data_IF_505984609280
#
_entry.id   IF_505984609280
#
_cell.length_a   1.000
_cell.length_b   1.000
_cell.length_c   1.000
_cell.angle_alpha   90.00
_cell.angle_beta   90.00
_cell.angle_gamma   90.00
#
_symmetry.space_group_name_H-M   'P 1'
#
loop_
_entity.id
_entity.type
_entity.pdbx_description
1 polymer ?
#
# COMPACT_ATOMS: atom_id res chain seq x y z
N UNK A 1 -32.46 -5.56 -34.41
CA UNK A 1 -31.63 -6.51 -34.37
C UNK A 1 -29.90 -5.67 -33.55
N UNK A 2 -30.19 -4.82 -33.17
CA UNK A 2 -29.60 -3.89 -32.25
C UNK A 2 -28.98 -4.16 -30.99
N UNK A 3 -30.06 -4.75 -30.07
CA UNK A 3 -30.10 -4.60 -28.76
C UNK A 3 -29.69 -6.43 -28.03
N UNK A 4 -29.22 -6.89 -28.82
CA UNK A 4 -28.73 -8.47 -29.15
C UNK A 4 -27.37 -7.80 -29.32
N UNK A 5 -26.77 -7.13 -29.60
CA UNK A 5 -25.62 -7.30 -29.92
C UNK A 5 -25.09 -6.14 -28.18
N UNK A 6 -26.04 -5.31 -27.77
CA UNK A 6 -25.16 -4.58 -26.94
C UNK A 6 -25.05 -5.78 -25.50
N UNK A 7 -26.08 -6.84 -25.74
CA UNK A 7 -26.17 -7.69 -24.36
C UNK A 7 -25.10 -8.08 -24.49
N UNK A 8 -24.36 -8.47 -25.61
CA UNK A 8 -23.28 -9.49 -25.82
C UNK A 8 -22.13 -9.22 -25.27
N UNK A 9 -21.82 -7.92 -25.96
CA UNK A 9 -20.59 -6.99 -25.17
C UNK A 9 -20.95 -6.84 -23.70
N UNK A 10 -21.72 -6.34 -23.15
CA UNK A 10 -21.85 -6.61 -21.52
C UNK A 10 -21.50 -7.92 -20.73
N UNK A 11 -21.91 -8.84 -21.67
CA UNK A 11 -21.79 -10.36 -20.91
C UNK A 11 -19.87 -10.84 -21.43
N UNK A 12 -19.63 -9.96 -22.23
CA UNK A 12 -18.38 -10.75 -22.17
C UNK A 12 -17.27 -9.51 -21.47
N UNK A 13 -17.90 -8.53 -21.23
CA UNK A 13 -16.82 -7.71 -20.39
C UNK A 13 -16.73 -8.20 -18.72
N UNK A 14 -18.28 -8.71 -18.53
CA UNK A 14 -18.30 -9.01 -17.20
C UNK A 14 -17.86 -10.07 -16.75
N UNK A 15 -17.43 -11.27 -17.95
CA UNK A 15 -16.66 -11.96 -18.04
C UNK A 15 -15.00 -12.22 -18.05
N UNK A 16 -14.91 -11.02 -18.70
CA UNK A 16 -13.14 -10.79 -18.19
C UNK A 16 -13.06 -10.01 -16.94
N UNK A 17 -13.72 -9.34 -16.56
CA UNK A 17 -13.79 -8.89 -15.37
C UNK A 17 -13.91 -9.59 -14.11
N UNK A 18 -14.68 -11.18 -14.25
CA UNK A 18 -14.92 -12.00 -13.56
C UNK A 18 -13.65 -12.85 -13.49
N UNK A 19 -12.86 -13.48 -14.76
CA UNK A 19 -11.87 -13.70 -15.05
C UNK A 19 -10.30 -13.58 -14.38
N UNK A 20 -10.01 -12.26 -14.73
CA UNK A 20 -8.89 -11.80 -14.54
C UNK A 20 -8.79 -10.89 -12.92
N UNK A 21 -10.66 -10.70 -12.26
CA UNK A 21 -10.12 -10.38 -10.76
C UNK A 21 -10.28 -11.57 -9.89
N UNK A 22 -9.98 -13.01 -10.49
CA UNK A 22 -9.53 -13.83 -9.88
C UNK A 22 -8.12 -14.19 -10.03
N UNK A 23 -7.57 -14.01 -11.40
CA UNK A 23 -6.22 -13.99 -11.53
C UNK A 23 -5.50 -13.35 -10.56
N UNK A 24 -5.71 -12.08 -9.65
CA UNK A 24 -5.31 -11.18 -9.15
C UNK A 24 -5.13 -11.57 -7.19
N UNK A 25 -5.93 -12.69 -7.10
CA UNK A 25 -6.34 -12.52 -5.75
C UNK A 25 -5.69 -13.84 -4.85
N UNK A 26 -4.87 -14.63 -5.85
CA UNK A 26 -4.11 -15.83 -5.81
C UNK A 26 -2.90 -15.38 -4.92
N UNK A 27 -2.07 -14.57 -4.20
CA UNK A 27 -1.15 -14.77 -3.24
C UNK A 27 -1.59 -14.45 -1.85
N UNK A 28 -2.16 -15.29 -1.28
CA UNK A 28 -3.19 -15.35 0.06
C UNK A 28 -1.68 -15.46 0.86
N UNK A 29 -1.30 -14.31 1.54
CA UNK A 29 -0.25 -14.98 2.68
C UNK A 29 -0.53 -13.45 3.38
N UNK A 30 -0.97 -12.61 3.93
CA UNK A 30 -1.21 -11.79 4.78
C UNK A 30 -1.95 -10.69 4.74
N UNK A 31 -2.88 -10.44 3.60
CA UNK A 31 -2.91 -8.78 2.75
C UNK A 31 -4.84 -8.78 3.63
N UNK A 32 -5.48 -8.71 4.86
CA UNK A 32 -6.79 -8.41 5.07
C UNK A 32 -6.57 -6.83 5.11
N UNK A 33 -5.28 -5.81 4.74
CA UNK A 33 -4.86 -4.56 5.33
C UNK A 33 -6.29 -3.82 4.57
N UNK A 34 -6.28 -3.21 5.48
CA UNK A 34 -7.70 -2.31 4.77
C UNK A 34 -7.25 -0.43 4.09
N UNK A 35 -6.92 -0.50 3.12
CA UNK A 35 -6.04 0.70 2.38
C UNK A 35 -7.30 1.77 2.58
N UNK A 36 -6.83 2.98 3.06
CA UNK A 36 -7.35 3.96 3.42
C UNK A 36 -6.83 4.82 2.32
N UNK A 37 -5.84 5.21 1.99
CA UNK A 37 -5.45 5.89 0.67
C UNK A 37 -4.33 5.62 -0.25
N UNK A 38 -4.15 6.03 -1.38
CA UNK A 38 -3.55 6.09 -1.91
C UNK A 38 -2.84 6.99 -2.57
N UNK A 39 -1.47 7.53 -2.43
CA UNK A 39 -1.36 9.10 -3.09
C UNK A 39 -0.01 9.16 -4.21
N UNK A 40 -0.29 9.39 -5.02
CA UNK A 40 1.02 9.74 -6.18
C UNK A 40 1.25 10.95 -5.87
N UNK A 41 2.76 10.76 -5.84
CA UNK A 41 3.81 11.70 -5.71
C UNK A 41 4.39 12.32 -7.00
N UNK A 42 3.90 12.49 -8.07
CA UNK A 42 4.15 13.16 -9.34
C UNK A 42 5.83 13.98 -9.78
N UNK A 43 5.79 14.90 -8.72
CA UNK A 43 6.71 15.79 -8.57
C UNK A 43 8.44 14.54 -8.01
N UNK A 44 8.26 13.36 -7.57
CA UNK A 44 9.28 12.99 -7.22
C UNK A 44 9.68 13.34 -5.84
N UNK A 45 8.79 14.80 -5.19
CA UNK A 45 9.37 14.55 -3.69
C UNK A 45 7.89 15.03 -3.29
N UNK A 46 7.88 15.13 -2.19
CA UNK A 46 6.87 15.35 -1.10
C UNK A 46 6.17 16.76 -1.07
N UNK A 47 5.48 17.57 -2.11
CA UNK A 47 4.90 18.84 -1.61
C UNK A 47 3.50 19.07 -1.28
N UNK A 48 3.40 20.09 -1.12
CA UNK A 48 2.01 20.87 -0.84
C UNK A 48 0.82 20.01 -0.85
N UNK A 49 0.46 19.42 -2.24
CA UNK A 49 -0.11 18.44 -3.07
C UNK A 49 -0.80 17.58 -1.99
N UNK A 50 0.54 16.86 -2.04
CA UNK A 50 0.67 15.73 -1.43
C UNK A 50 0.50 15.83 0.29
N UNK A 51 0.78 16.47 0.83
CA UNK A 51 0.25 17.06 2.20
C UNK A 51 -0.88 17.28 2.88
N UNK A 52 -1.50 17.83 1.59
CA UNK A 52 -3.26 18.53 1.42
C UNK A 52 -4.17 17.14 1.52
N UNK A 53 -3.77 16.18 0.15
CA UNK A 53 -4.59 14.57 0.31
C UNK A 53 -4.04 13.93 2.15
N UNK A 54 -3.08 13.90 2.48
CA UNK A 54 -2.99 13.53 4.04
C UNK A 54 -3.50 14.24 4.93
N UNK A 55 -3.64 15.34 5.30
CA UNK A 55 -4.70 16.48 5.83
C UNK A 55 -6.23 16.27 6.08
N UNK A 56 -6.35 15.62 4.55
CA UNK A 56 -7.92 14.92 4.81
C UNK A 56 -8.16 13.55 5.81
N UNK A 57 -7.18 12.82 5.64
CA UNK A 57 -6.95 11.50 6.25
C UNK A 57 -7.22 11.33 7.87
N UNK A 58 -6.58 12.73 8.01
CA UNK A 58 -6.54 12.82 9.83
C UNK A 58 -7.33 12.25 10.47
N UNK A 59 -9.12 12.99 10.19
CA UNK A 59 -9.92 12.51 10.81
C UNK A 59 -10.18 11.33 10.83
N UNK A 60 -10.00 10.67 9.98
CA UNK A 60 -10.27 8.75 9.95
C UNK A 60 -9.03 8.42 10.75
N UNK A 61 -7.38 8.66 10.88
CA UNK A 61 -6.66 8.19 11.30
C UNK A 61 -6.58 8.43 12.83
N UNK A 62 -7.41 9.90 13.02
CA UNK A 62 -7.30 9.84 14.71
C UNK A 62 -8.76 8.96 15.58
N UNK A 63 -9.67 8.14 14.74
CA UNK A 63 -10.80 7.22 15.25
C UNK A 63 -9.82 5.83 14.72
N UNK A 64 -8.54 5.40 14.53
CA UNK A 64 -8.18 4.37 14.52
C UNK A 64 -7.33 3.80 16.29
N UNK A 65 -7.74 2.60 16.72
CA UNK A 65 -7.60 2.39 18.00
C UNK A 65 -5.99 2.70 17.78
N UNK A 66 -5.45 2.92 18.97
CA UNK A 66 -3.68 2.97 19.59
C UNK A 66 -3.12 1.67 19.11
N UNK A 67 -4.21 0.32 19.38
CA UNK A 67 -3.74 -0.78 19.56
C UNK A 67 -3.58 -1.34 17.59
N UNK A 68 -4.05 -0.47 17.13
CA UNK A 68 -3.95 -0.76 15.19
C UNK A 68 -2.86 -0.30 14.93
N UNK A 69 -1.71 -1.44 14.29
CA UNK A 69 -1.12 -0.77 13.45
C UNK A 69 -1.04 -0.52 11.96
N UNK A 70 -0.73 1.02 11.43
CA UNK A 70 -0.76 1.76 10.36
C UNK A 70 0.22 1.42 9.58
N UNK A 71 0.11 0.76 8.26
CA UNK A 71 1.21 0.71 6.95
C UNK A 71 1.43 1.75 6.44
N UNK A 72 2.39 2.64 6.46
CA UNK A 72 2.57 3.40 5.31
C UNK A 72 3.52 2.95 4.26
N UNK A 73 3.13 2.77 3.25
CA UNK A 73 3.94 2.16 2.40
C UNK A 73 4.54 3.34 1.30
N UNK A 74 5.69 3.19 0.83
CA UNK A 74 6.25 3.97 -0.66
C UNK A 74 6.46 2.80 -1.51
N UNK A 75 6.00 2.73 -2.61
CA UNK A 75 6.30 1.98 -3.50
C UNK A 75 7.02 2.92 -4.81
N UNK A 76 7.92 2.52 -4.98
CA UNK A 76 9.37 3.05 -5.79
C UNK A 76 9.70 2.65 -7.34
N UNK A 77 9.57 3.30 -8.39
CA UNK A 77 10.52 2.60 -9.70
C UNK A 77 11.63 3.04 -9.45
N UNK A 78 12.41 1.66 -9.16
CA UNK A 78 13.78 2.03 -8.87
C UNK A 78 15.07 0.51 -9.22
N UNK A 79 15.76 0.67 -8.32
CA UNK A 79 16.82 -0.28 -8.20
C UNK A 79 16.82 -1.12 -6.70
N UNK A 80 16.38 -1.63 -5.92
CA UNK A 80 16.55 -2.17 -4.98
C UNK A 80 17.98 -2.28 -4.39
N UNK A 81 18.83 -2.68 -4.90
CA UNK A 81 20.39 -2.83 -5.51
C UNK A 81 21.32 -1.19 -5.17
N UNK A 82 20.39 -0.34 -5.56
CA UNK A 82 20.42 1.04 -5.37
C UNK A 82 20.28 1.74 -4.10
N UNK A 83 21.43 1.97 -3.72
CA UNK A 83 21.56 2.62 -2.57
C UNK A 83 20.23 3.71 -2.47
N UNK A 84 20.52 5.05 -3.24
CA UNK A 84 20.42 6.29 -3.47
C UNK A 84 18.44 5.92 -3.89
N UNK A 85 18.37 5.29 -4.48
CA UNK A 85 16.74 4.70 -5.20
C UNK A 85 16.21 4.16 -3.30
N UNK A 86 16.64 3.46 -2.74
CA UNK A 86 16.64 2.66 -1.52
C UNK A 86 15.74 4.14 -0.49
N UNK A 87 16.95 5.04 -0.30
CA UNK A 87 17.72 6.26 0.80
C UNK A 87 15.99 7.00 -0.31
N UNK A 88 15.88 7.37 -1.37
CA UNK A 88 14.79 7.96 -1.48
C UNK A 88 13.45 8.27 -1.56
N UNK A 89 13.38 6.09 -1.51
CA UNK A 89 11.78 6.02 -0.90
C UNK A 89 11.73 6.02 0.47
N UNK A 90 12.34 6.06 1.27
CA UNK A 90 12.46 6.13 2.54
C UNK A 90 12.06 7.32 3.01
N UNK A 91 12.80 8.43 2.63
CA UNK A 91 12.76 9.54 2.43
C UNK A 91 11.14 10.40 1.81
N UNK A 92 10.83 9.97 1.15
CA UNK A 92 9.43 10.11 0.93
C UNK A 92 8.53 9.72 1.67
N UNK A 93 8.59 8.65 2.37
CA UNK A 93 7.84 7.84 3.36
C UNK A 93 7.92 8.46 4.78
N UNK A 94 9.27 8.86 5.08
CA UNK A 94 9.23 9.62 6.33
C UNK A 94 9.23 10.90 6.29
N UNK A 95 8.90 11.31 5.30
CA UNK A 95 8.36 12.48 5.31
C UNK A 95 6.91 13.40 6.00
N UNK A 96 6.33 12.16 4.85
CA UNK A 96 4.56 12.12 5.59
C UNK A 96 4.83 11.12 6.98
N UNK A 97 5.55 10.44 7.63
CA UNK A 97 5.20 9.83 8.93
C UNK A 97 5.43 10.97 9.79
N UNK A 98 6.86 11.82 9.59
CA UNK A 98 7.06 12.95 10.56
C UNK A 98 5.91 14.13 10.44
N UNK A 99 5.77 14.46 9.20
CA UNK A 99 4.56 15.45 9.42
C UNK A 99 3.16 14.94 10.23
N UNK A 100 2.90 14.00 9.52
CA UNK A 100 1.45 13.30 10.59
C UNK A 100 1.63 13.54 12.34
N UNK A 101 2.97 12.95 12.53
CA UNK A 101 3.16 13.03 13.88
C UNK A 101 3.42 14.41 14.41
N UNK A 102 4.37 15.08 13.80
CA UNK A 102 4.71 16.48 14.01
C UNK A 102 3.96 17.63 14.18
N UNK A 103 2.99 17.67 12.91
CA UNK A 103 1.73 18.65 12.71
C UNK A 103 0.54 18.45 13.08
N UNK A 104 -0.10 16.56 13.13
CA UNK A 104 -1.19 16.40 13.67
C UNK A 104 -1.79 15.73 14.97
N UNK A 105 0.04 15.80 15.58
CA UNK A 105 0.16 14.55 16.53
C UNK A 105 -0.84 13.40 17.04
N UNK A 106 -0.69 12.62 15.96
CA UNK A 106 -0.81 11.68 15.29
C UNK A 106 -0.24 10.54 16.34
N UNK A 107 -0.34 10.06 17.45
CA UNK A 107 -0.13 8.99 18.00
C UNK A 107 -0.51 7.64 17.73
N UNK A 108 0.04 7.31 16.48
CA UNK A 108 -0.25 6.03 15.51
C UNK A 108 0.96 5.34 15.50
N UNK A 109 1.25 3.88 15.79
CA UNK A 109 2.10 3.05 15.16
C UNK A 109 2.14 3.16 13.35
N UNK A 110 2.54 3.98 13.49
CA UNK A 110 3.29 4.13 11.98
C UNK A 110 4.09 2.91 11.25
N UNK A 111 4.20 1.81 10.77
CA UNK A 111 5.29 1.03 10.23
C UNK A 111 5.60 1.59 8.40
N UNK A 112 6.62 2.05 8.31
CA UNK A 112 6.90 2.84 7.23
C UNK A 112 7.33 1.57 6.58
N UNK A 113 7.23 1.32 4.93
CA UNK A 113 7.27 0.02 4.30
C UNK A 113 7.56 0.81 2.87
N UNK A 114 8.70 0.22 2.45
CA UNK A 114 8.93 0.43 1.16
C UNK A 114 9.43 -0.40 0.25
N UNK A 115 8.33 -0.79 -0.94
CA UNK A 115 8.06 -1.40 -2.35
C UNK A 115 8.86 -0.98 -3.43
N UNK A 116 10.20 -1.63 -3.92
CA UNK A 116 11.42 -1.16 -4.79
C UNK A 116 10.97 -2.20 -5.52
N UNK A 117 10.23 -1.63 -7.21
CA UNK A 117 10.72 -2.46 -7.75
C UNK A 117 11.17 -1.87 -8.99
N UNK A 118 11.72 -2.93 -9.91
CA UNK A 118 11.93 -2.80 -11.07
C UNK A 118 11.19 -2.62 -12.60
N UNK A 119 10.18 -1.78 -12.27
CA UNK A 119 9.14 -1.65 -13.07
C UNK A 119 9.50 -0.43 -14.24
N UNK A 120 8.64 -0.38 -15.19
CA UNK A 120 8.50 1.12 -16.07
C UNK A 120 8.61 2.28 -15.10
N UNK A 121 9.15 3.38 -15.30
CA UNK A 121 9.89 4.35 -14.73
C UNK A 121 8.25 5.48 -14.47
N UNK A 122 7.33 4.97 -12.97
CA UNK A 122 5.84 5.73 -12.88
C UNK A 122 6.69 6.33 -11.56
N UNK A 123 5.81 7.38 -11.28
CA UNK A 123 6.30 8.09 -9.82
C UNK A 123 5.66 7.33 -8.85
N UNK A 124 6.29 7.80 -7.77
CA UNK A 124 6.26 7.16 -6.54
C UNK A 124 5.35 7.39 -5.89
N UNK A 125 4.46 6.19 -5.38
CA UNK A 125 3.26 5.92 -4.95
C UNK A 125 3.41 6.35 -3.42
N UNK A 126 2.49 6.67 -2.31
CA UNK A 126 2.57 6.89 -0.81
C UNK A 126 0.88 5.71 -0.49
N UNK A 127 1.19 4.58 -0.12
CA UNK A 127 -0.26 3.65 0.22
C UNK A 127 -0.64 4.29 1.69
N UNK A 128 -1.33 4.84 2.63
CA UNK A 128 -1.84 4.25 3.86
C UNK A 128 -2.51 3.39 3.91
N UNK A 129 -2.40 2.23 5.00
CA UNK A 129 -3.38 1.06 5.18
C UNK A 129 -3.33 0.54 6.65
N UNK A 130 -4.57 -0.13 7.15
CA UNK A 130 -4.88 -0.42 8.53
C UNK A 130 -4.56 -1.85 9.05
N UNK A 131 -3.71 -2.07 9.10
CA UNK A 131 -3.74 -3.46 9.67
C UNK A 131 -4.96 -4.14 10.49
N UNK A 132 -4.91 -5.48 9.49
CA UNK A 132 -5.80 -6.90 10.62
C UNK A 132 -5.41 -6.57 11.82
N UNK A 133 -5.85 -7.34 12.77
CA UNK A 133 -5.58 -8.15 14.30
C UNK A 133 -4.96 -9.17 13.95
N UNK A 134 -5.04 -9.77 12.89
CA UNK A 134 -4.23 -11.01 12.79
C UNK A 134 -3.05 -10.83 12.82
N UNK A 135 -2.45 -9.60 12.09
CA UNK A 135 -0.82 -9.56 12.32
C UNK A 135 -0.28 -9.44 13.38
N UNK A 136 -1.04 -9.34 14.69
CA UNK A 136 -0.68 -9.60 16.21
C UNK A 136 -0.39 -11.13 16.69
N UNK A 137 -0.77 -12.02 15.67
CA UNK A 137 -0.67 -12.88 15.79
C UNK A 137 0.28 -13.90 15.30
N UNK A 138 1.74 -12.86 14.33
CA UNK A 138 2.86 -12.85 14.00
C UNK A 138 3.48 -13.56 15.10
N UNK A 139 3.74 -13.00 16.10
CA UNK A 139 4.35 -13.34 17.14
C UNK A 139 4.09 -15.03 17.77
N UNK A 140 3.23 -15.37 17.78
CA UNK A 140 2.59 -16.92 17.58
C UNK A 140 3.11 -17.48 16.47
N UNK A 141 4.16 -16.94 15.41
CA UNK A 141 4.67 -18.00 14.23
C UNK A 141 6.02 -18.69 14.47
N UNK A 142 5.37 -19.92 15.15
CA UNK A 142 6.52 -20.76 15.35
C UNK A 142 7.62 -20.80 14.11
N UNK A 143 8.86 -20.22 14.53
CA UNK A 143 9.91 -20.40 13.40
C UNK A 143 10.55 -21.34 13.55
N UNK A 144 10.16 -22.49 12.49
CA UNK A 144 10.95 -23.88 13.15
C UNK A 144 12.19 -23.43 12.05
N UNK A 145 13.57 -23.20 12.63
CA UNK A 145 14.89 -23.69 12.04
C UNK A 145 14.90 -24.80 10.99
N UNK A 146 14.37 -25.57 11.16
CA UNK A 146 14.63 -26.92 10.51
C UNK A 146 13.51 -27.09 8.99
N UNK A 147 13.01 -26.21 8.47
CA UNK A 147 12.58 -25.86 7.28
C UNK A 147 13.51 -25.43 6.72
N UNK A 148 14.39 -25.51 5.83
CA UNK A 148 15.72 -25.19 4.96
C UNK A 148 15.54 -25.96 3.83
N UNK A 149 14.98 -25.46 2.83
CA UNK A 149 15.36 -25.57 1.54
C UNK A 149 14.75 -26.90 0.94
N UNK A 150 13.59 -26.53 0.14
CA UNK A 150 13.46 -27.02 -0.98
C UNK A 150 11.88 -25.89 -1.48
N UNK A 151 12.47 -24.58 -2.71
CA UNK A 151 12.08 -24.55 -3.46
C UNK A 151 13.35 -24.00 -4.10
#
# INVERSE_FOLDING_TARGET
MIIARLLKVLYIGLAVVLLHGHALADESGLDSAKVLAVVPVKSGKVDQAVYRQFDKLVPELKKISKSKVVKLECRYSGQPDRERDVENAYKLAGRIEKYLRERHKLDLDLWVVIDISKTVKSSPVLTIAVFSDDIKKLDSVLIDPKKKEQQ
#
